data_IF_856984431193
#
_entry.id   IF_856984431193
#
_cell.length_a   1.000
_cell.length_b   1.000
_cell.length_c   1.000
_cell.angle_alpha   90.00
_cell.angle_beta   90.00
_cell.angle_gamma   90.00
#
_symmetry.space_group_name_H-M   'P 1'
#
loop_
_entity.id
_entity.type
_entity.pdbx_description
1 polymer ?
#
# COMPACT_ATOMS: atom_id res chain seq x y z
N UNK A 1 11.88 -12.98 9.94
CA UNK A 1 10.51 -12.12 11.07
C UNK A 1 10.12 -11.25 10.23
N UNK A 2 11.32 -10.78 9.18
CA UNK A 2 9.96 -9.69 8.39
C UNK A 2 9.09 -9.80 7.12
N UNK A 3 7.88 -9.68 7.55
CA UNK A 3 6.73 -9.96 6.71
C UNK A 3 6.47 -9.40 5.15
N UNK A 4 6.89 -8.37 4.72
CA UNK A 4 7.81 -8.25 3.64
C UNK A 4 9.07 -7.53 3.12
N UNK A 5 8.99 -7.75 2.29
CA UNK A 5 10.40 -7.06 1.56
C UNK A 5 10.74 -6.78 0.20
N UNK A 6 10.81 -5.28 -0.40
CA UNK A 6 10.29 -4.69 -1.40
C UNK A 6 12.50 -4.28 -2.05
N UNK A 7 12.45 -4.65 -3.05
CA UNK A 7 13.78 -4.87 -3.90
C UNK A 7 13.51 -3.37 -4.97
N UNK A 8 13.83 -2.66 -4.66
CA UNK A 8 14.37 -0.99 -5.19
C UNK A 8 15.10 -0.64 -5.81
N UNK A 9 15.27 -0.27 -7.17
CA UNK A 9 16.53 0.36 -8.09
C UNK A 9 16.43 1.74 -7.42
N UNK A 10 17.73 2.30 -7.02
CA UNK A 10 17.60 4.03 -6.52
C UNK A 10 18.61 4.36 -7.26
N UNK A 11 19.11 3.90 -8.84
CA UNK A 11 19.70 4.86 -9.62
C UNK A 11 19.42 5.81 -10.08
N UNK A 12 19.97 7.31 -10.19
CA UNK A 12 18.82 8.00 -10.64
C UNK A 12 18.46 8.98 -9.83
N UNK A 13 18.24 8.36 -8.54
CA UNK A 13 17.12 9.66 -7.50
C UNK A 13 18.53 10.42 -6.99
N UNK A 14 18.17 11.62 -6.75
CA UNK A 14 19.04 12.71 -6.16
C UNK A 14 18.82 12.45 -4.26
N UNK A 15 20.21 12.85 -3.60
CA UNK A 15 20.58 12.61 -2.25
C UNK A 15 19.16 13.31 -1.76
N UNK A 16 18.94 14.34 -1.74
CA UNK A 16 18.02 14.88 -1.23
C UNK A 16 16.90 13.97 -1.09
N UNK A 17 16.03 13.19 -2.58
CA UNK A 17 15.43 12.52 -2.34
C UNK A 17 15.58 11.10 -1.56
N UNK A 18 16.64 10.45 -1.81
CA UNK A 18 17.08 9.41 -1.21
C UNK A 18 17.06 9.63 -0.02
N UNK A 19 17.55 10.56 0.85
CA UNK A 19 17.51 11.18 2.27
C UNK A 19 15.88 11.33 2.78
N UNK A 20 15.06 12.14 2.03
CA UNK A 20 13.51 11.93 1.87
C UNK A 20 13.13 10.82 2.19
N UNK A 21 13.79 10.06 1.37
CA UNK A 21 12.48 8.46 0.89
C UNK A 21 13.26 7.72 2.64
N UNK A 22 14.57 8.09 2.75
CA UNK A 22 14.68 7.46 3.96
C UNK A 22 13.99 7.84 5.50
N UNK A 23 13.68 9.41 4.87
CA UNK A 23 13.03 9.73 6.53
C UNK A 23 11.64 9.34 6.55
N UNK A 24 11.07 9.30 5.63
CA UNK A 24 9.57 8.09 5.56
C UNK A 24 9.46 7.22 5.88
N UNK A 25 10.35 6.26 5.36
CA UNK A 25 10.51 5.12 5.72
C UNK A 25 10.67 4.96 7.33
N UNK A 26 12.08 5.52 7.82
CA UNK A 26 11.92 5.50 9.15
C UNK A 26 10.85 5.82 10.14
N UNK A 27 9.81 7.28 9.39
CA UNK A 27 8.97 7.44 9.86
C UNK A 27 7.61 6.63 10.36
N UNK A 28 7.65 5.77 9.73
CA UNK A 28 7.00 4.16 9.54
C UNK A 28 7.49 2.83 10.02
N UNK A 29 8.17 3.18 10.27
CA UNK A 29 9.07 1.63 10.97
C UNK A 29 9.64 1.04 10.15
N UNK A 30 9.97 1.29 8.90
CA UNK A 30 10.56 0.59 7.68
C UNK A 30 12.03 0.51 7.64
N UNK A 31 12.66 -0.46 7.60
CA UNK A 31 14.04 -0.52 7.25
C UNK A 31 14.55 0.23 5.74
N UNK A 32 14.99 0.59 5.54
CA UNK A 32 15.71 0.88 3.79
C UNK A 32 17.50 0.78 4.12
N UNK A 33 17.65 -0.18 3.22
CA UNK A 33 19.15 -0.72 3.39
C UNK A 33 19.84 -0.80 1.73
N UNK A 34 20.94 -0.47 1.33
CA UNK A 34 21.52 -0.53 0.48
C UNK A 34 22.23 -1.87 0.33
N UNK A 35 22.08 -3.29 -0.12
CA UNK A 35 22.90 -4.15 -0.17
C UNK A 35 23.63 -4.41 -1.40
N UNK A 36 24.80 -5.14 -1.45
CA UNK A 36 25.40 -5.89 -2.68
C UNK A 36 24.38 -7.13 -2.99
N UNK A 37 24.20 -7.21 -4.29
CA UNK A 37 23.17 -8.57 -4.84
C UNK A 37 24.24 -9.86 -4.51
N UNK A 38 25.53 -9.73 -4.61
CA UNK A 38 26.20 -11.32 -4.32
C UNK A 38 25.69 -11.42 -2.85
N UNK A 39 25.34 -10.43 -1.99
CA UNK A 39 25.30 -10.44 -0.57
C UNK A 39 23.98 -11.24 -0.36
N UNK A 40 22.53 -10.54 -1.34
CA UNK A 40 21.57 -11.11 -1.42
C UNK A 40 20.99 -12.17 -2.16
N UNK A 41 21.98 -12.84 -3.38
CA UNK A 41 22.13 -13.94 -4.02
C UNK A 41 22.77 -14.82 -2.34
N UNK A 42 23.30 -14.81 -1.78
CA UNK A 42 24.07 -15.77 -0.53
C UNK A 42 22.47 -15.76 0.56
N UNK A 43 21.90 -14.61 0.48
CA UNK A 43 20.75 -14.95 1.60
C UNK A 43 19.83 -15.59 1.55
N UNK A 44 18.91 -15.37 -0.08
CA UNK A 44 18.28 -16.34 -0.80
C UNK A 44 18.54 -17.65 -1.16
N UNK A 45 19.69 -17.93 -1.02
CA UNK A 45 20.03 -19.05 -1.24
C UNK A 45 19.83 -20.19 0.11
N UNK A 46 20.40 -19.61 0.98
CA UNK A 46 20.50 -20.06 2.43
C UNK A 46 19.12 -19.99 3.11
N UNK A 47 18.12 -19.17 2.36
CA UNK A 47 16.31 -19.10 2.98
C UNK A 47 15.77 -20.26 2.44
N UNK A 48 16.19 -21.03 1.00
CA UNK A 48 15.60 -21.22 0.21
C UNK A 48 14.76 -20.57 -0.50
N UNK A 49 14.89 -19.32 -1.26
CA UNK A 49 13.85 -18.60 -1.58
C UNK A 49 14.15 -18.21 -2.93
N UNK A 50 13.30 -19.01 -3.86
CA UNK A 50 13.84 -18.73 -5.41
C UNK A 50 12.94 -17.19 -5.24
N UNK A 51 14.66 -16.46 -5.30
CA UNK A 51 14.16 -14.87 -6.47
C UNK A 51 14.56 -14.88 -7.76
N UNK A 52 13.89 -14.12 -8.74
CA UNK A 52 14.54 -14.67 -10.09
C UNK A 52 15.38 -13.31 -10.34
N UNK A 53 16.56 -14.08 -11.41
CA UNK A 53 17.79 -13.53 -11.62
C UNK A 53 17.79 -11.71 -12.09
N UNK A 54 16.67 -11.45 -12.61
CA UNK A 54 16.83 -10.30 -12.71
C UNK A 54 16.68 -8.77 -11.46
N UNK A 55 16.25 -9.60 -10.47
CA UNK A 55 16.75 -8.58 -9.12
C UNK A 55 17.88 -8.70 -8.76
N UNK A 56 18.98 -9.28 -8.89
CA UNK A 56 20.50 -9.03 -9.19
C UNK A 56 21.26 -8.31 -10.19
N UNK A 57 20.42 -7.78 -10.90
CA UNK A 57 20.80 -6.95 -12.02
C UNK A 57 20.90 -5.23 -11.29
N UNK A 58 22.14 -4.49 -11.55
CA UNK A 58 22.15 -3.55 -11.61
C UNK A 58 21.88 -2.90 -10.11
N UNK A 59 21.59 -1.87 -9.42
CA UNK A 59 21.61 -1.31 -8.20
C UNK A 59 20.56 -2.09 -7.04
N UNK A 60 20.64 -2.46 -6.05
CA UNK A 60 19.39 -2.88 -5.30
C UNK A 60 19.51 -2.57 -3.72
N UNK A 61 18.56 -1.72 -3.67
CA UNK A 61 17.56 -1.02 -2.37
C UNK A 61 16.68 -2.00 -1.71
N UNK A 62 16.67 -2.60 -0.40
CA UNK A 62 15.80 -3.15 0.32
C UNK A 62 15.11 -2.55 1.21
N UNK A 63 13.71 -2.49 1.40
CA UNK A 63 12.84 -1.92 2.08
C UNK A 63 12.14 -2.92 3.08
N UNK A 64 12.68 -3.02 4.56
CA UNK A 64 12.31 -4.24 5.33
C UNK A 64 11.03 -3.76 6.16
N UNK A 65 10.19 -4.48 6.21
CA UNK A 65 8.98 -4.36 6.60
C UNK A 65 8.17 -5.36 7.65
N UNK A 66 8.58 -4.48 8.78
CA UNK A 66 8.42 -6.19 9.91
C UNK A 66 6.76 -6.22 10.67
N UNK A 67 6.14 -4.96 10.92
CA UNK A 67 4.67 -5.11 11.69
C UNK A 67 3.75 -5.25 10.60
N UNK A 68 3.57 -3.56 9.32
CA UNK A 68 2.95 -3.94 8.45
C UNK A 68 3.75 -4.14 7.07
N UNK A 69 3.07 -5.28 6.37
CA UNK A 69 4.01 -5.33 4.99
C UNK A 69 3.23 -4.60 3.85
N UNK A 70 2.03 -3.67 4.25
CA UNK A 70 1.43 -3.01 2.93
C UNK A 70 2.22 -1.32 3.14
N UNK A 71 2.75 -0.90 4.61
CA UNK A 71 3.34 0.62 4.48
C UNK A 71 4.60 0.35 3.70
N UNK A 72 5.42 -0.04 3.56
CA UNK A 72 6.24 0.46 2.10
C UNK A 72 5.99 0.49 1.16
N UNK A 73 5.11 -0.16 0.36
CA UNK A 73 4.36 0.00 -0.37
C UNK A 73 3.64 1.13 -0.70
N UNK A 74 2.91 1.62 0.37
CA UNK A 74 1.96 3.00 0.54
C UNK A 74 2.97 4.01 0.06
N UNK A 75 4.33 3.79 0.73
CA UNK A 75 5.34 5.07 0.87
C UNK A 75 5.91 5.15 -0.64
N UNK A 76 6.43 3.98 -1.68
CA UNK A 76 7.03 3.81 -2.26
C UNK A 76 6.04 4.61 -3.82
N UNK A 77 4.52 4.00 -3.95
CA UNK A 77 3.47 4.49 -4.51
C UNK A 77 3.79 5.95 -4.29
N UNK A 78 3.32 6.35 -2.74
CA UNK A 78 3.44 7.77 -2.65
C UNK A 78 4.35 9.03 -3.21
N UNK A 79 5.98 8.24 -2.87
CA UNK A 79 6.63 8.92 -3.67
C UNK A 79 7.14 8.69 -5.36
N UNK A 80 6.48 7.58 -5.70
CA UNK A 80 6.52 7.33 -7.27
C UNK A 80 5.35 8.35 -7.87
N UNK A 81 4.55 8.87 -6.86
CA UNK A 81 3.42 10.06 -7.54
C UNK A 81 3.81 11.33 -7.99
N UNK A 82 4.92 11.92 -7.34
CA UNK A 82 5.89 12.99 -6.82
C UNK A 82 7.59 12.69 -7.62
N UNK A 83 7.81 11.64 -8.31
CA UNK A 83 9.07 11.44 -8.62
C UNK A 83 8.66 10.08 -9.73
N UNK A 84 9.40 9.86 -10.64
CA UNK A 84 9.78 9.01 -11.41
C UNK A 84 10.25 7.18 -11.39
N UNK A 85 11.33 8.12 -10.02
CA UNK A 85 12.09 6.88 -9.49
C UNK A 85 11.97 6.91 -7.96
N UNK A 86 12.47 5.84 -7.17
CA UNK A 86 12.35 4.44 -8.05
C UNK A 86 11.88 3.45 -8.09
N UNK A 87 12.24 3.05 -9.24
CA UNK A 87 11.79 1.07 -9.66
C UNK A 87 12.21 0.16 -9.46
N UNK A 88 11.22 -0.08 -9.48
CA UNK A 88 10.47 -1.63 -8.28
C UNK A 88 11.06 -2.70 -9.18
N UNK A 89 12.11 -3.40 -8.90
CA UNK A 89 12.22 -4.81 -9.32
C UNK A 89 11.87 -6.30 -8.95
N UNK A 90 10.85 -6.02 -7.60
CA UNK A 90 10.22 -7.12 -7.53
C UNK A 90 9.64 -6.67 -5.83
N UNK A 91 8.71 -7.71 -5.35
CA UNK A 91 8.05 -7.81 -3.62
C UNK A 91 8.30 -8.94 -3.44
N UNK A 92 8.92 -9.26 -2.23
CA UNK A 92 8.46 -10.59 -1.17
C UNK A 92 7.42 -10.22 -0.14
N UNK A 93 6.92 -10.80 -0.34
CA UNK A 93 5.52 -10.23 0.36
C UNK A 93 4.67 -12.16 0.79
N UNK A 94 4.56 -12.16 2.30
CA UNK A 94 4.52 -13.10 3.00
C UNK A 94 4.89 -14.48 2.81
N UNK A 95 5.91 -15.08 2.59
CA UNK A 95 6.39 -15.63 2.08
C UNK A 95 6.52 -16.10 0.15
N UNK A 96 6.01 -15.68 -0.20
CA UNK A 96 5.87 -15.52 -1.76
C UNK A 96 6.72 -14.19 -2.31
N UNK A 97 7.08 -14.73 -3.54
CA UNK A 97 7.60 -13.60 -4.57
C UNK A 97 6.69 -13.22 -5.63
N UNK A 98 6.60 -11.81 -6.07
CA UNK A 98 6.02 -11.45 -6.71
C UNK A 98 6.61 -10.23 -7.46
N UNK A 99 6.33 -10.53 -8.94
CA UNK A 99 6.93 -9.20 -9.92
C UNK A 99 6.85 -7.91 -10.13
N UNK A 100 7.53 -6.87 -10.36
CA UNK A 100 7.57 -5.91 -10.40
C UNK A 100 5.70 -5.33 -10.76
N UNK A 101 5.42 -5.55 -11.71
CA UNK A 101 3.90 -5.85 -12.11
C UNK A 101 2.78 -6.13 -11.41
N UNK A 102 3.25 -6.89 -10.38
CA UNK A 102 2.25 -6.85 -9.51
C UNK A 102 2.00 -5.88 -8.18
N UNK A 103 3.04 -5.15 -8.21
CA UNK A 103 3.26 -4.19 -7.10
C UNK A 103 2.46 -2.96 -6.74
N UNK A 104 1.60 -2.50 -8.00
CA UNK A 104 0.67 -1.58 -8.05
C UNK A 104 -0.69 -2.31 -7.12
N UNK A 105 -0.74 -3.42 -7.08
CA UNK A 105 -2.34 -4.48 -7.10
C UNK A 105 -1.53 -4.38 -5.42
N UNK A 106 -0.77 -4.40 -4.92
CA UNK A 106 0.21 -4.35 -3.21
C UNK A 106 -0.54 -3.41 -2.41
N UNK A 107 0.38 -2.29 -3.74
CA UNK A 107 -0.05 -0.76 -3.09
C UNK A 107 -1.49 -0.31 -2.71
N UNK A 108 -2.54 -0.88 -3.76
CA UNK A 108 -3.86 -0.53 -3.41
C UNK A 108 -4.75 -1.21 -2.65
N UNK A 109 -3.96 -2.25 -1.66
CA UNK A 109 -4.35 -2.79 -0.32
C UNK A 109 -4.21 -2.38 1.01
N UNK A 110 -5.50 -2.03 1.17
CA UNK A 110 -5.61 -1.15 2.85
C UNK A 110 -4.97 -1.97 3.59
N UNK A 111 -4.53 -1.60 4.61
CA UNK A 111 -3.83 -1.44 5.72
C UNK A 111 -4.79 -2.58 6.79
N UNK A 112 -3.94 -3.45 7.38
CA UNK A 112 -4.92 -4.51 8.13
C UNK A 112 -5.66 -3.43 9.31
N UNK A 113 -5.30 -2.71 10.21
CA UNK A 113 -6.37 -1.82 10.26
C UNK A 113 -7.46 -1.28 9.81
N UNK A 114 -7.15 -0.55 8.23
CA UNK A 114 -8.12 -0.19 7.43
C UNK A 114 -8.88 -1.47 6.92
N UNK A 115 -8.70 -2.83 6.61
CA UNK A 115 -9.56 -4.06 6.54
C UNK A 115 -10.57 -3.88 7.68
N UNK A 116 -9.67 -4.19 8.69
CA UNK A 116 -10.86 -4.44 10.06
C UNK A 116 -12.22 -3.49 10.16
N UNK A 117 -11.59 -2.14 9.74
CA UNK A 117 -12.91 -1.18 10.05
C UNK A 117 -13.71 -1.48 8.52
N UNK A 118 -13.43 -1.79 7.78
CA UNK A 118 -13.66 -1.85 5.94
C UNK A 118 -15.30 -3.20 6.64
N UNK A 119 -14.54 -4.27 6.84
CA UNK A 119 -15.44 -5.36 7.35
C UNK A 119 -16.54 -4.71 8.45
N UNK A 120 -16.12 -4.24 9.67
CA UNK A 120 -16.85 -3.75 10.26
C UNK A 120 -17.98 -2.89 9.79
N UNK A 121 -17.89 -1.83 8.66
CA UNK A 121 -18.32 -1.00 8.37
C UNK A 121 -19.39 -1.84 7.32
N UNK A 122 -19.15 -3.25 6.39
CA UNK A 122 -19.81 -3.73 5.51
C UNK A 122 -21.16 -4.72 6.42
N UNK A 123 -20.61 -5.14 7.52
CA UNK A 123 -21.19 -5.96 8.54
C UNK A 123 -22.30 -5.13 8.58
N UNK A 124 -22.22 -3.40 9.28
CA UNK A 124 -23.07 -2.42 9.80
C UNK A 124 -24.08 -2.15 8.43
N UNK A 125 -23.73 -1.83 7.18
CA UNK A 125 -24.22 -1.72 6.22
C UNK A 125 -25.62 -2.38 5.69
N UNK A 126 -25.81 -3.76 6.02
CA UNK A 126 -27.17 -4.27 5.56
C UNK A 126 -28.79 -3.71 6.69
N UNK A 127 -27.58 -3.54 8.10
CA UNK A 127 -28.84 -2.95 9.09
C UNK A 127 -28.76 -1.34 9.07
N UNK A 128 -28.58 -0.85 8.65
CA UNK A 128 -28.11 0.71 8.24
C UNK A 128 -29.15 0.84 7.15
N UNK A 129 -28.98 0.14 5.81
CA UNK A 129 -30.02 0.03 4.86
C UNK A 129 -31.04 0.03 5.27
N UNK A 130 -31.58 -1.43 5.97
CA UNK A 130 -33.13 -1.29 6.36
C UNK A 130 -33.84 0.07 7.30
N UNK A 131 -32.74 0.41 7.76
CA UNK A 131 -33.41 1.65 8.88
C UNK A 131 -33.90 2.80 7.84
N UNK A 132 -32.68 2.93 6.72
CA UNK A 132 -32.94 4.08 5.92
C UNK A 132 -33.90 3.76 5.28
N UNK A 133 -34.23 2.62 4.46
CA UNK A 133 -35.48 2.47 3.93
C UNK A 133 -36.85 2.18 4.73
N UNK A 134 -36.32 1.93 5.53
CA UNK A 134 -38.25 2.55 6.69
C UNK A 134 -38.53 3.71 6.69
N UNK A 135 -36.90 4.65 6.65
CA UNK A 135 -37.67 6.00 7.22
C UNK A 135 -37.71 6.80 5.65
N UNK A 136 -37.36 6.51 4.34
CA UNK A 136 -37.08 6.77 3.46
C UNK A 136 -38.63 7.05 2.70
N UNK A 137 -40.00 6.58 3.44
CA UNK A 137 -41.16 7.44 2.66
C UNK A 137 -41.35 8.93 3.60
N UNK A 138 -41.14 8.81 4.98
CA UNK A 138 -41.19 10.12 5.82
C UNK A 138 -40.51 11.60 5.27
N UNK A 139 -38.80 10.79 4.96
CA UNK A 139 -38.22 11.74 4.40
C UNK A 139 -38.70 12.58 3.26
N UNK A 140 -39.21 11.40 2.17
CA UNK A 140 -39.91 11.67 0.80
C UNK A 140 -41.08 12.78 0.92
N UNK A 141 -41.62 12.56 1.86
CA UNK A 141 -42.69 13.57 2.30
C UNK A 141 -42.75 14.81 2.72
N UNK A 142 -41.65 14.41 3.69
CA UNK A 142 -41.16 16.42 4.20
C UNK A 142 -40.60 17.11 3.00
N UNK A 143 -39.42 16.22 2.03
CA UNK A 143 -39.11 17.07 0.61
C UNK A 143 -39.98 17.77 -0.40
N UNK A 144 -41.12 16.40 -0.19
CA UNK A 144 -42.30 16.72 -1.43
C UNK A 144 -42.81 18.26 -0.55
N UNK A 145 -43.17 18.70 0.51
CA UNK A 145 -44.23 19.32 1.53
C UNK A 145 -42.90 20.65 1.31
N UNK A 146 -41.85 20.31 1.17
CA UNK A 146 -40.32 21.89 1.52
C UNK A 146 -40.56 22.21 -0.05
N UNK A 147 -40.61 21.39 -1.03
CA UNK A 147 -40.79 21.86 -2.31
C UNK A 147 -41.70 22.44 -2.71
N UNK A 148 -43.04 22.04 -2.35
CA UNK A 148 -44.70 22.61 -2.59
C UNK A 148 -44.48 24.33 -1.66
N UNK A 149 -43.84 24.23 -0.71
CA UNK A 149 -43.65 25.63 0.01
C UNK A 149 -42.82 26.72 -1.11
N UNK A 150 -41.52 25.96 -1.38
CA UNK A 150 -40.55 26.55 -2.10
C UNK A 150 -41.23 27.31 -3.22
N UNK A 151 -42.01 26.64 -4.10
CA UNK A 151 -42.84 27.21 -5.29
C UNK A 151 -44.03 27.96 -4.90
N UNK A 152 -44.80 28.27 -4.13
CA UNK A 152 -45.45 29.15 -3.50
C UNK A 152 -45.31 30.29 -3.07
N UNK A 153 -43.92 30.12 -2.77
CA UNK A 153 -43.47 31.84 -2.36
C UNK A 153 -42.95 32.50 -3.56
#
# INVERSE_FOLDING_TARGET
>A
KAKSIYFTDYLGLNVSDVTSLRKKFFDSGVEYLVVKNTLLKIASDLNKISLGDELFSGSTAIAISYDDPISAAKIIKGFLKDHDLPSIKGVFFEGSYLPATEFEKIAQLPSKEESLTKITVMLKSPVQNIVNLLNSPMVKLVNVLNGLKETKN
#
